data_IF_606237861174
#
_entry.id   IF_606237861174
#
_cell.length_a   1.000
_cell.length_b   1.000
_cell.length_c   1.000
_cell.angle_alpha   90.00
_cell.angle_beta   90.00
_cell.angle_gamma   90.00
#
_symmetry.space_group_name_H-M   'P 1'
#
loop_
_entity.id
_entity.type
_entity.pdbx_description
1 polymer ?
#
# COMPACT_ATOMS: atom_id res chain seq x y z
N UNK A 1 5.57 -9.86 -30.13
CA UNK A 1 6.27 -11.07 -28.98
C UNK A 1 4.58 -10.12 -28.02
N UNK A 2 3.49 -11.36 -27.85
CA UNK A 2 2.27 -10.54 -27.22
C UNK A 2 2.63 -10.65 -25.37
N UNK A 3 2.54 -9.40 -25.16
CA UNK A 3 2.83 -9.56 -23.67
C UNK A 3 1.95 -9.84 -23.05
N UNK A 4 1.75 -11.65 -22.67
CA UNK A 4 1.36 -12.24 -21.41
C UNK A 4 1.10 -10.92 -20.56
N UNK A 5 -0.10 -10.05 -19.63
CA UNK A 5 0.34 -9.68 -18.78
C UNK A 5 0.18 -10.45 -18.00
N UNK A 6 1.38 -10.54 -17.26
CA UNK A 6 1.02 -11.57 -15.96
C UNK A 6 0.55 -10.55 -14.79
N UNK A 7 -0.48 -11.60 -14.69
CA UNK A 7 -1.44 -11.43 -13.64
C UNK A 7 -0.95 -11.50 -11.96
N UNK A 8 -1.06 -10.55 -11.72
CA UNK A 8 -0.90 -10.37 -9.99
C UNK A 8 -0.90 -11.68 -9.13
N UNK A 9 -0.46 -12.58 -8.55
CA UNK A 9 -1.16 -13.55 -7.58
C UNK A 9 -1.41 -13.39 -6.68
N UNK A 10 -1.78 -11.73 -6.22
CA UNK A 10 -2.88 -11.80 -5.08
C UNK A 10 -3.77 -10.72 -4.94
N UNK A 11 -3.42 -9.93 -6.28
CA UNK A 11 -5.22 -8.81 -6.72
C UNK A 11 -5.76 -9.28 -7.97
N UNK A 12 -4.95 -10.18 -8.59
CA UNK A 12 -5.98 -10.91 -10.05
C UNK A 12 -5.78 -9.27 -10.83
N UNK A 13 -5.07 -8.54 -10.60
CA UNK A 13 -5.03 -7.04 -11.84
C UNK A 13 -3.77 -7.44 -12.52
N UNK A 14 -3.82 -7.12 -13.73
CA UNK A 14 -2.56 -6.61 -14.53
C UNK A 14 -2.82 -4.70 -14.60
N UNK A 15 -1.86 -4.06 -14.31
CA UNK A 15 -0.52 -5.02 -13.44
C UNK A 15 -1.10 -4.80 -12.18
N UNK A 16 -0.30 -5.51 -11.50
CA UNK A 16 -0.16 -5.23 -9.95
C UNK A 16 0.08 -4.17 -9.23
N UNK A 17 -0.88 -3.60 -8.46
CA UNK A 17 -1.32 -2.75 -8.09
C UNK A 17 0.55 -1.90 -6.67
N UNK A 18 0.90 -3.18 -6.65
CA UNK A 18 2.02 -2.82 -5.57
C UNK A 18 2.77 -2.71 -6.35
N UNK A 19 2.98 -3.20 -7.77
CA UNK A 19 4.46 -3.00 -8.75
C UNK A 19 4.02 -1.43 -8.93
N UNK A 20 2.83 -0.97 -9.31
CA UNK A 20 2.65 0.78 -10.17
C UNK A 20 2.25 1.55 -8.72
N UNK A 21 2.05 1.57 -7.62
CA UNK A 21 2.24 2.28 -6.19
C UNK A 21 2.73 1.76 -4.96
N UNK A 22 3.67 0.64 -5.24
CA UNK A 22 4.50 0.51 -3.86
C UNK A 22 5.43 1.32 -3.34
N UNK A 23 6.80 1.86 -4.30
CA UNK A 23 7.11 3.20 -4.40
C UNK A 23 6.65 4.06 -3.35
N UNK A 24 6.18 5.00 -3.91
CA UNK A 24 5.21 5.37 -3.54
C UNK A 24 5.05 5.57 -2.04
N UNK A 25 4.41 4.95 -1.79
CA UNK A 25 3.82 3.88 -0.65
C UNK A 25 4.76 3.96 0.75
N UNK A 26 6.27 3.05 -0.03
CA UNK A 26 6.98 2.79 0.98
C UNK A 26 7.55 4.35 0.97
N UNK A 27 7.71 5.42 0.34
CA UNK A 27 8.54 6.39 0.74
C UNK A 27 7.27 7.36 1.65
N UNK A 28 6.55 6.85 1.24
CA UNK A 28 5.62 7.85 2.27
C UNK A 28 5.44 7.15 4.10
N UNK A 29 5.56 5.86 3.75
CA UNK A 29 5.87 4.93 5.42
C UNK A 29 7.30 5.55 6.24
N UNK A 30 7.95 5.45 5.03
CA UNK A 30 9.34 6.37 5.68
C UNK A 30 9.60 7.57 6.30
N UNK A 31 8.84 8.19 5.85
CA UNK A 31 8.16 9.78 6.24
C UNK A 31 7.37 9.70 7.83
N UNK A 32 6.49 8.83 7.62
CA UNK A 32 5.19 8.57 8.45
C UNK A 32 5.64 8.19 9.77
N UNK A 33 6.92 6.89 9.53
CA UNK A 33 7.87 6.47 10.94
C UNK A 33 8.56 7.70 11.87
N UNK A 34 9.12 8.55 11.13
CA UNK A 34 9.41 9.60 11.75
C UNK A 34 8.65 10.71 12.33
N UNK A 35 7.59 10.63 11.81
CA UNK A 35 6.37 11.65 12.62
C UNK A 35 5.81 11.00 13.77
N UNK A 36 5.42 9.26 13.68
CA UNK A 36 4.84 8.88 14.45
C UNK A 36 5.39 8.40 15.37
N UNK A 37 6.96 8.30 15.90
CA UNK A 37 7.68 7.98 16.36
C UNK A 37 7.41 7.35 17.90
N UNK A 38 6.28 8.35 18.55
CA UNK A 38 5.84 8.17 19.77
C UNK A 38 4.46 7.64 19.73
N UNK A 39 4.21 7.30 18.94
CA UNK A 39 2.63 6.57 19.35
C UNK A 39 2.68 5.24 19.15
N UNK A 40 1.66 4.89 20.53
CA UNK A 40 2.12 3.53 20.90
C UNK A 40 1.44 2.26 19.80
N UNK A 41 0.51 2.44 19.03
CA UNK A 41 -0.10 2.08 17.54
C UNK A 41 0.90 2.26 16.38
N UNK A 42 2.02 2.58 16.19
CA UNK A 42 2.92 3.56 15.05
C UNK A 42 2.82 3.02 14.06
N UNK A 43 2.62 1.29 13.67
CA UNK A 43 2.75 0.63 12.99
C UNK A 43 1.23 0.36 12.03
N UNK A 44 0.57 0.45 12.71
CA UNK A 44 -1.15 0.10 12.67
C UNK A 44 -1.47 1.88 12.10
N UNK A 45 -1.04 2.85 12.77
CA UNK A 45 -1.48 4.09 12.04
C UNK A 45 -0.89 4.41 10.75
N UNK A 46 0.47 4.18 10.56
CA UNK A 46 1.38 4.06 9.17
C UNK A 46 0.50 3.19 7.60
N UNK A 47 0.19 2.09 8.69
CA UNK A 47 -0.56 1.08 7.39
C UNK A 47 -2.38 1.99 7.25
N UNK A 48 -2.89 2.17 7.94
CA UNK A 48 -4.18 2.84 7.78
C UNK A 48 -4.15 4.15 6.93
N UNK A 49 -2.79 5.28 7.28
CA UNK A 49 -2.59 6.36 6.14
C UNK A 49 -1.99 6.06 5.01
N UNK A 50 -1.00 4.51 4.93
CA UNK A 50 -0.65 4.42 3.73
C UNK A 50 -1.96 3.81 2.65
N UNK A 51 -2.78 2.97 2.98
CA UNK A 51 -4.23 2.19 2.92
C UNK A 51 -5.19 3.48 2.54
N UNK A 52 -4.92 4.26 3.05
CA UNK A 52 -5.94 6.13 2.40
C UNK A 52 -5.06 6.32 1.32
N UNK A 53 -4.08 6.32 1.47
CA UNK A 53 -3.14 7.44 0.60
C UNK A 53 -2.99 6.44 -1.21
N UNK A 54 -3.11 5.00 -0.93
CA UNK A 54 -3.47 4.51 -2.30
C UNK A 54 -4.79 4.56 -2.64
N UNK A 55 -5.49 4.80 -1.68
CA UNK A 55 -6.90 4.62 -1.99
C UNK A 55 -7.30 6.04 -3.32
N UNK A 56 -6.52 6.61 -2.58
CA UNK A 56 -6.98 8.45 -3.24
C UNK A 56 -6.39 8.24 -4.46
N UNK A 57 -4.70 7.74 -4.54
CA UNK A 57 -4.34 7.69 -5.69
C UNK A 57 -4.36 6.59 -6.82
N UNK A 58 -5.55 5.44 -6.24
CA UNK A 58 -6.24 4.90 -7.22
C UNK A 58 -7.86 5.57 -7.57
N UNK A 59 -8.41 5.86 -7.31
CA UNK A 59 -9.62 6.28 -7.11
C UNK A 59 -10.47 7.48 -6.77
N UNK A 60 -9.44 8.32 -6.41
CA UNK A 60 -9.74 9.89 -6.19
C UNK A 60 -10.55 10.23 -4.55
N UNK A 61 -10.66 8.75 -3.88
CA UNK A 61 -11.38 8.71 -2.61
C UNK A 61 -10.04 8.18 -1.41
N UNK A 62 -10.35 8.36 -0.63
CA UNK A 62 -9.74 7.88 0.81
C UNK A 62 -10.46 6.61 1.15
N UNK A 63 -11.75 6.57 1.06
CA UNK A 63 -11.88 5.45 1.59
C UNK A 63 -12.30 3.85 0.46
N UNK A 64 -12.79 2.91 0.98
CA UNK A 64 -13.00 1.63 0.55
C UNK A 64 -11.76 0.68 1.19
N UNK A 65 -11.74 -0.37 0.19
CA UNK A 65 -10.79 -1.76 0.46
C UNK A 65 -9.84 -1.62 -0.51
N UNK A 66 -8.63 -1.80 -0.28
CA UNK A 66 -7.57 -2.16 -0.71
C UNK A 66 -6.97 -3.53 -1.01
N UNK A 67 -6.68 -4.00 -1.97
CA UNK A 67 -6.96 -5.42 -2.54
C UNK A 67 -5.89 -5.66 -2.06
N UNK A 68 -5.56 -7.31 -2.21
CA UNK A 68 -4.67 -7.84 -1.65
C UNK A 68 -3.46 -7.56 -1.58
N UNK A 69 -3.16 -7.23 -2.33
CA UNK A 69 -1.22 -7.27 -3.06
C UNK A 69 -0.81 -5.71 -1.66
N UNK A 70 -1.79 -4.88 -1.90
CA UNK A 70 -1.20 -3.82 -1.05
C UNK A 70 -1.27 -4.15 0.25
N UNK A 71 -2.38 -4.78 0.97
CA UNK A 71 -2.80 -5.14 2.00
C UNK A 71 -1.43 -6.07 2.36
N UNK A 72 -1.12 -6.46 1.90
CA UNK A 72 0.13 -7.94 2.18
C UNK A 72 1.04 -7.11 2.49
N UNK A 73 1.70 -5.96 1.75
CA UNK A 73 2.45 -5.45 1.57
C UNK A 73 2.84 -4.28 2.68
N UNK A 74 1.67 -3.90 2.96
CA UNK A 74 1.48 -3.20 3.75
C UNK A 74 1.77 -3.58 5.54
N UNK A 75 1.26 -4.77 5.41
CA UNK A 75 1.66 -5.95 6.87
C UNK A 75 3.16 -6.29 6.91
N UNK A 76 3.78 -6.42 5.36
CA UNK A 76 5.30 -6.47 5.50
C UNK A 76 6.13 -5.97 6.09
N UNK A 77 6.12 -4.64 5.81
CA UNK A 77 6.92 -3.50 5.92
C UNK A 77 6.48 -2.50 7.34
N UNK A 78 5.30 -3.08 7.68
CA UNK A 78 5.31 -1.92 8.98
C UNK A 78 4.26 -3.26 10.15
N UNK A 79 4.62 -4.43 10.22
CA UNK A 79 3.80 -5.30 11.44
C UNK A 79 3.44 -5.00 12.40
N UNK A 80 2.52 -4.88 13.29
CA UNK A 80 2.24 -4.82 14.86
C UNK A 80 3.40 -5.36 15.78
#
# INVERSE_FOLDING_TARGET
>A
VESVESMCGWCGAPECDWLRYGGELEEAGKRLQGKLARKRHRNRAIRISLRRLYLYAKNGNMKGDAPACITRRLNQLWPD
#
